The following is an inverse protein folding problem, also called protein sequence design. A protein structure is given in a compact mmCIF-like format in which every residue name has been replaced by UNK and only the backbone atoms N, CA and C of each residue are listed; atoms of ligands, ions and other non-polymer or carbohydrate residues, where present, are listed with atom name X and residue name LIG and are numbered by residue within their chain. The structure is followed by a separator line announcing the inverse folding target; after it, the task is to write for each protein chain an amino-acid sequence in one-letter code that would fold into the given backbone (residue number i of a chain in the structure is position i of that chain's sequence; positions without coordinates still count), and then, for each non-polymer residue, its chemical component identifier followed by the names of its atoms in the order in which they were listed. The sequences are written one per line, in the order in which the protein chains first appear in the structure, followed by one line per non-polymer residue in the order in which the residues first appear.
data_IF_426375432479
#
_entry.id   IF_426375432479
#
_cell.length_a   1.000
_cell.length_b   1.000
_cell.length_c   1.000
_cell.angle_alpha   90.00
_cell.angle_beta   90.00
_cell.angle_gamma   90.00
#
_symmetry.space_group_name_H-M   'P 1'
#
loop_
_entity.id
_entity.type
_entity.pdbx_description
1 polymer ?
#
# COMPACT_ATOMS: atom_id res chain seq x y z
N UNK A 1 12.58 -7.78 9.07
CA UNK A 1 10.66 -7.96 9.06
C UNK A 1 10.57 -6.38 8.54
N UNK A 2 9.17 -5.82 7.98
CA UNK A 2 9.02 -4.37 8.25
C UNK A 2 8.13 -3.76 9.33
N UNK A 3 8.09 -2.83 9.76
CA UNK A 3 7.23 -2.41 10.92
C UNK A 3 6.23 -1.07 10.16
N UNK A 4 5.10 -0.91 10.58
CA UNK A 4 4.80 -0.09 10.08
C UNK A 4 4.81 1.49 11.12
N UNK A 5 4.15 2.58 10.56
CA UNK A 5 4.12 3.73 11.51
C UNK A 5 3.33 4.24 10.53
N UNK A 6 2.04 5.22 11.18
CA UNK A 6 0.77 5.09 11.06
C UNK A 6 0.50 6.81 11.33
N UNK A 7 -0.40 7.13 10.20
CA UNK A 7 0.03 8.82 10.06
C UNK A 7 -1.94 9.37 9.74
N UNK A 8 -2.53 9.55 10.55
CA UNK A 8 -3.56 9.85 10.24
C UNK A 8 -4.87 9.67 9.71
N UNK A 9 -4.60 7.78 10.24
CA UNK A 9 -5.31 6.85 9.65
C UNK A 9 -6.89 6.83 10.68
N UNK A 10 -7.64 6.43 9.93
CA UNK A 10 -8.93 6.15 10.18
C UNK A 10 -9.10 5.19 11.73
N UNK A 11 -10.24 5.21 11.94
CA UNK A 11 -10.10 3.86 12.99
C UNK A 11 -10.85 2.59 12.42
N UNK A 12 -11.53 2.47 11.22
CA UNK A 12 -12.01 1.79 10.12
C UNK A 12 -11.28 0.84 9.55
N UNK A 13 -9.98 1.40 9.41
CA UNK A 13 -8.46 0.69 9.07
C UNK A 13 -8.19 -0.26 10.49
N UNK A 14 -8.04 -1.70 10.43
CA UNK A 14 -7.34 -2.52 10.86
C UNK A 14 -6.30 -2.61 11.03
N UNK A 15 -5.51 -2.01 11.72
CA UNK A 15 -3.41 -1.96 11.75
C UNK A 15 -3.39 -3.37 11.85
N UNK A 16 -4.23 -4.48 12.85
CA UNK A 16 -4.18 -5.68 12.65
C UNK A 16 -3.94 -6.36 11.36
N UNK A 17 -4.96 -5.65 10.57
CA UNK A 17 -4.92 -6.48 8.95
C UNK A 17 -3.69 -6.44 8.14
N UNK A 18 -3.73 -5.12 8.77
CA UNK A 18 -1.84 -4.14 7.76
C UNK A 18 -1.47 -5.23 7.89
N UNK A 19 -0.66 -5.81 9.65
CA UNK A 19 0.47 -6.27 9.93
C UNK A 19 0.06 -7.96 9.33
N UNK A 20 -1.00 -8.61 9.06
CA UNK A 20 -1.59 -10.12 8.74
C UNK A 20 -0.84 -10.03 7.36
N UNK A 21 -1.59 -8.47 6.35
CA UNK A 21 -0.88 -8.57 4.85
C UNK A 21 0.69 -8.73 4.30
N UNK A 22 1.15 -7.83 5.73
CA UNK A 22 2.48 -7.60 5.66
C UNK A 22 3.35 -9.14 5.58
N UNK A 23 2.89 -9.50 6.72
CA UNK A 23 3.47 -10.81 7.10
C UNK A 23 3.39 -11.99 5.83
N UNK A 24 1.98 -11.99 5.47
CA UNK A 24 1.48 -12.88 4.65
C UNK A 24 2.43 -12.25 2.99
N UNK A 25 2.47 -11.08 2.36
CA UNK A 25 3.71 -11.04 1.62
C UNK A 25 5.17 -11.06 1.71
N UNK A 26 5.90 -10.74 2.89
CA UNK A 26 6.92 -11.42 3.42
C UNK A 26 7.39 -12.99 3.45
N UNK A 27 6.50 -14.12 3.62
CA UNK A 27 5.99 -15.50 3.23
C UNK A 27 6.48 -15.46 2.21
N UNK A 28 6.09 -14.64 0.58
CA UNK A 28 5.49 -14.96 -0.48
C UNK A 28 6.99 -14.59 -1.06
N UNK A 29 7.68 -13.49 -0.84
CA UNK A 29 9.09 -12.58 -0.82
C UNK A 29 9.96 -13.34 0.21
N UNK A 30 10.89 -14.63 -0.79
CA UNK A 30 12.34 -14.75 0.24
C UNK A 30 13.45 -14.36 0.49
N UNK A 31 13.34 -13.08 0.16
CA UNK A 31 14.23 -12.15 0.64
C UNK A 31 13.88 -11.11 1.96
N UNK A 32 15.36 -11.24 2.81
CA UNK A 32 15.40 -10.54 4.33
C UNK A 32 14.96 -9.12 3.78
N UNK A 33 14.09 -8.39 4.65
CA UNK A 33 13.68 -6.92 4.23
C UNK A 33 13.44 -6.63 5.57
N UNK A 34 13.90 -5.37 5.76
CA UNK A 34 13.08 -4.57 6.73
C UNK A 34 13.60 -2.89 7.05
N UNK A 35 12.95 -2.73 8.12
CA UNK A 35 12.38 -1.09 7.64
C UNK A 35 11.67 -0.72 8.00
N UNK A 36 11.32 0.91 8.13
CA UNK A 36 9.63 1.26 8.41
C UNK A 36 8.71 1.45 7.31
N UNK A 37 7.86 1.13 7.04
CA UNK A 37 7.03 1.58 6.23
C UNK A 37 5.94 2.63 6.37
N UNK A 38 6.01 3.68 5.94
CA UNK A 38 5.25 4.84 6.48
C UNK A 38 3.76 4.28 6.11
N UNK A 39 2.72 4.72 6.26
CA UNK A 39 1.21 4.92 6.43
C UNK A 39 0.42 6.17 6.41
N UNK A 40 0.02 6.85 5.10
CA UNK A 40 0.19 8.04 5.64
C UNK A 40 -1.49 8.71 4.89
N UNK A 41 -2.47 8.89 5.41
CA UNK A 41 -3.50 9.38 5.05
C UNK A 41 -3.37 11.02 4.42
N UNK A 42 -3.96 11.78 3.47
CA UNK A 42 -3.90 12.95 3.16
C UNK A 42 -4.76 13.10 2.36
N UNK A 43 -4.90 14.31 2.51
CA UNK A 43 -6.04 14.98 1.66
C UNK A 43 -6.00 14.86 -0.08
N UNK A 44 -7.09 15.25 -0.71
CA UNK A 44 -7.47 15.20 -2.07
C UNK A 44 -6.66 15.91 -2.63
N UNK A 45 -6.31 18.02 -2.17
CA UNK A 45 -5.47 18.95 -2.85
C UNK A 45 -4.20 18.26 -2.39
N UNK A 46 -3.69 17.65 -1.72
CA UNK A 46 -2.25 17.13 -1.57
C UNK A 46 -1.95 16.48 -1.84
N UNK A 47 -2.77 14.91 -2.33
CA UNK A 47 -2.64 14.13 -3.59
C UNK A 47 -2.83 14.29 -4.91
N UNK A 48 -3.44 15.28 -5.31
CA UNK A 48 -3.20 15.85 -6.93
C UNK A 48 -2.42 16.60 -6.89
N UNK A 49 -1.47 17.27 -6.08
CA UNK A 49 -0.12 17.64 -6.22
C UNK A 49 0.91 16.69 -6.08
N UNK A 50 0.78 15.92 -5.76
CA UNK A 50 1.92 14.77 -5.29
C UNK A 50 1.39 13.92 -6.62
N UNK A 51 0.33 13.59 -6.95
CA UNK A 51 0.30 13.06 -8.55
C UNK A 51 1.02 13.79 -9.66
N UNK A 52 0.31 14.96 -10.20
CA UNK A 52 1.03 16.11 -10.33
C UNK A 52 2.60 15.73 -10.76
N UNK A 53 3.23 16.00 -9.11
CA UNK A 53 4.87 16.20 -9.52
C UNK A 53 5.74 15.11 -9.92
N UNK A 54 4.87 13.95 -9.35
CA UNK A 54 5.59 12.80 -9.30
C UNK A 54 5.03 11.55 -10.05
N UNK A 55 3.89 11.86 -10.66
CA UNK A 55 3.67 10.70 -11.71
C UNK A 55 2.48 11.85 -13.41
N UNK A 56 3.28 13.01 -13.28
CA UNK A 56 2.60 13.96 -14.49
C UNK A 56 1.40 14.03 -14.72
N UNK A 57 0.24 13.06 -13.72
CA UNK A 57 -0.99 13.34 -13.76
C UNK A 57 -1.79 14.26 -13.35
N UNK A 58 -2.85 14.77 -13.80
CA UNK A 58 -3.85 15.64 -12.94
C UNK A 58 -4.90 14.80 -12.23
N UNK A 59 -5.15 15.89 -10.64
CA UNK A 59 -6.04 15.51 -9.76
C UNK A 59 -5.65 14.19 -9.16
N UNK A 60 -6.72 14.01 -7.76
CA UNK A 60 -6.25 12.94 -7.05
C UNK A 60 -6.28 11.88 -7.55
N UNK A 61 -5.31 10.77 -6.95
CA UNK A 61 -5.57 9.39 -6.98
C UNK A 61 -5.90 8.78 -5.70
N UNK A 62 -5.97 7.10 -5.56
CA UNK A 62 -5.91 6.80 -4.55
C UNK A 62 -5.20 6.42 -3.72
N UNK A 63 -4.00 5.89 -4.39
CA UNK A 63 -2.42 5.75 -3.55
C UNK A 63 -1.54 6.20 -4.16
N UNK A 64 -0.66 6.68 -4.04
CA UNK A 64 0.83 6.44 -4.05
C UNK A 64 1.65 6.06 -3.35
N UNK A 65 2.69 4.83 -3.68
CA UNK A 65 3.96 4.42 -3.28
C UNK A 65 5.61 4.29 -3.48
N UNK A 66 6.01 5.06 -2.35
CA UNK A 66 7.63 5.42 -2.90
C UNK A 66 8.36 4.66 -1.91
N UNK A 67 8.94 3.59 -2.81
CA UNK A 67 10.22 2.47 -2.28
C UNK A 67 11.32 3.10 -2.17
N UNK A 68 11.80 3.16 -0.85
CA UNK A 68 13.57 3.60 -0.74
C UNK A 68 14.22 1.64 -0.09
N UNK A 69 14.29 1.08 -0.47
CA UNK A 69 14.19 0.04 0.06
C UNK A 69 15.91 -0.33 -0.98
N UNK A 70 16.97 -0.34 0.06
CA UNK A 70 18.28 -0.69 -0.01
C UNK A 70 18.59 -2.13 0.99
N UNK A 71 19.43 -2.69 0.13
CA UNK A 71 20.19 -4.01 1.28
C UNK A 71 21.10 -3.52 2.76
N UNK A 72 20.84 -1.93 2.88
CA UNK A 72 21.77 -1.51 3.35
C UNK A 72 20.92 -0.96 4.90
N UNK A 73 19.52 -1.28 4.65
CA UNK A 73 18.49 -0.63 5.44
C UNK A 73 18.33 -1.54 6.60
N UNK A 74 18.76 -0.80 7.41
CA UNK A 74 18.20 -0.96 8.68
C UNK A 74 17.13 -1.24 9.50
N UNK A 75 16.69 -1.71 10.44
CA UNK A 75 15.43 -1.64 11.22
C UNK A 75 14.61 -0.18 11.33
N UNK A 76 15.81 0.58 11.70
CA UNK A 76 14.79 2.09 11.76
C UNK A 76 14.93 3.15 10.89
N UNK A 77 15.51 2.28 9.31
CA UNK A 77 15.45 3.21 8.15
C UNK A 77 14.34 3.14 7.74
N UNK A 78 13.70 4.02 6.84
CA UNK A 78 12.29 4.14 6.25
C UNK A 78 12.17 3.74 4.95
N UNK A 79 11.83 2.15 4.69
CA UNK A 79 12.03 1.57 3.41
C UNK A 79 10.97 1.77 2.78
N UNK A 80 9.75 2.14 3.12
CA UNK A 80 8.63 2.68 1.92
C UNK A 80 7.79 3.72 2.94
N UNK A 81 7.02 4.30 1.76
CA UNK A 81 5.55 5.07 1.99
C UNK A 81 4.38 5.07 1.16
N UNK A 82 3.01 5.01 1.92
CA UNK A 82 2.04 4.77 1.01
C UNK A 82 1.40 6.00 1.48
N UNK A 83 0.89 6.42 0.30
CA UNK A 83 0.11 7.61 0.81
C UNK A 83 -1.57 7.37 0.34
N UNK A 84 -2.67 7.45 1.00
CA UNK A 84 -3.55 7.01 0.75
C UNK A 84 -4.61 8.41 0.52
N UNK A 85 -5.23 8.13 -0.09
CA UNK A 85 -6.19 9.59 -0.29
C UNK A 85 -8.29 8.96 -0.39
N UNK A 86 -8.53 9.16 0.97
CA UNK A 86 -9.93 8.35 1.60
C UNK A 86 -11.06 8.67 0.69
N UNK A 87 -11.04 9.70 0.01
CA UNK A 87 -12.25 10.33 -1.27
C UNK A 87 -12.18 9.52 -1.95
N UNK A 88 -10.82 9.45 -2.69
CA UNK A 88 -10.82 8.94 -3.75
C UNK A 88 -11.32 7.09 -3.40
N UNK A 89 -10.74 6.54 -2.60
CA UNK A 89 -11.11 5.01 -2.48
C UNK A 89 -12.29 5.24 -2.36
N UNK A 90 -12.85 5.92 -1.63
CA UNK A 90 -14.86 6.03 -1.53
C UNK A 90 -15.25 5.45 -2.64
N UNK A 91 -14.58 6.89 -3.68
CA UNK A 91 -15.10 6.70 -5.09
C UNK A 91 -14.91 5.47 -5.80
N UNK A 92 -13.86 4.97 -5.56
CA UNK A 92 -13.96 3.41 -6.42
C UNK A 92 -14.44 2.69 -6.05
N UNK A 93 -14.83 2.70 -4.13
CA UNK A 93 -15.65 1.90 -3.49
C UNK A 93 -16.54 1.46 -4.12
N UNK A 94 -17.71 2.66 -4.29
CA UNK A 94 -19.10 2.70 -4.62
C UNK A 94 -19.03 2.32 -6.58
N UNK A 95 -17.95 2.82 -6.99
CA UNK A 95 -18.24 2.42 -8.59
C UNK A 95 -17.93 0.72 -8.45
N UNK A 96 -17.41 0.25 -7.79
CA UNK A 96 -16.71 -1.20 -7.76
C UNK A 96 -18.16 -2.11 -7.00
N UNK A 97 -18.84 -1.64 -6.38
CA UNK A 97 -20.07 -2.19 -5.37
C UNK A 97 -19.09 -2.78 -4.00
N UNK A 98 -18.15 -1.90 -3.38
CA UNK A 98 -17.45 -2.62 -2.52
C UNK A 98 -17.78 -1.68 -1.34
N UNK A 99 -17.71 -1.94 -0.47
CA UNK A 99 -17.73 -1.32 0.98
C UNK A 99 -16.69 -0.43 1.39
N UNK A 100 -15.85 0.81 1.46
CA UNK A 100 -15.32 1.30 2.12
C UNK A 100 -14.19 0.62 2.66
N UNK A 101 -14.24 0.01 3.52
CA UNK A 101 -13.38 -0.68 4.34
C UNK A 101 -12.82 -2.12 3.40
N UNK A 102 -13.57 -2.69 2.51
CA UNK A 102 -13.34 -3.54 1.32
C UNK A 102 -12.20 -3.33 0.70
N UNK A 103 -12.25 -1.96 0.02
CA UNK A 103 -11.84 -0.95 -0.91
C UNK A 103 -10.07 -0.56 -0.43
N UNK A 104 -10.61 0.11 0.83
CA UNK A 104 -9.54 0.10 1.71
C UNK A 104 -8.30 -1.00 2.07
N UNK A 105 -8.80 -1.89 2.16
CA UNK A 105 -8.33 -3.06 2.58
C UNK A 105 -7.14 -3.57 1.51
N UNK A 106 -8.09 -3.67 0.08
CA UNK A 106 -7.75 -4.72 -1.18
C UNK A 106 -6.46 -3.21 -1.46
N UNK A 107 -6.77 -1.79 -1.71
CA UNK A 107 -5.58 -0.88 -2.01
C UNK A 107 -4.47 -1.12 -0.95
N UNK A 108 -4.46 -1.44 0.11
CA UNK A 108 -3.27 -1.48 0.94
C UNK A 108 -2.28 -2.24 0.39
N UNK A 109 -2.64 -3.77 0.24
CA UNK A 109 -2.34 -5.18 -0.06
C UNK A 109 -1.23 -4.77 -1.68
N UNK A 110 -2.28 -4.25 -2.22
CA UNK A 110 -1.54 -3.41 -3.92
C UNK A 110 -0.45 -2.68 -3.58
N UNK A 111 -0.21 -1.40 -2.50
CA UNK A 111 0.44 -1.28 -2.69
C UNK A 111 1.40 -1.44 -1.59
N UNK A 112 1.13 -2.31 -0.63
CA UNK A 112 2.69 -3.11 -0.45
C UNK A 112 3.17 -3.99 -1.49
N UNK A 113 2.25 -4.78 -1.93
CA UNK A 113 3.02 -5.47 -2.94
C UNK A 113 3.69 -4.64 -3.74
N UNK A 114 3.19 -3.19 -4.36
CA UNK A 114 4.45 -2.45 -5.39
C UNK A 114 5.79 -2.26 -4.54
N UNK A 115 5.35 -2.00 -3.39
CA UNK A 115 6.44 -1.78 -2.57
C UNK A 115 7.93 -2.89 -2.37
N UNK A 116 7.10 -4.13 -2.47
CA UNK A 116 8.19 -5.10 -2.50
C UNK A 116 8.20 -5.72 -3.68
N UNK A 117 8.69 -4.67 -5.10
CA UNK A 117 8.99 -5.03 -6.29
C UNK A 117 8.02 -5.59 -7.12
N UNK A 118 6.63 -5.63 -6.82
CA UNK A 118 5.70 -6.87 -7.83
C UNK A 118 5.36 -5.58 -8.84
N UNK A 119 4.84 -6.01 -9.77
CA UNK A 119 4.34 -5.13 -10.78
C UNK A 119 3.44 -5.71 -11.29
N UNK A 120 2.17 -5.05 -12.24
CA UNK A 120 0.82 -5.74 -12.75
C UNK A 120 1.21 -6.32 -14.04
N UNK A 121 2.01 -5.96 -15.07
CA UNK A 121 2.55 -5.94 -15.91
C UNK A 121 2.54 -7.65 -16.53
N UNK A 122 3.09 -8.47 -15.01
CA UNK A 122 3.37 -9.76 -15.63
C UNK A 122 2.01 -10.83 -14.93
N UNK A 123 1.99 -12.06 -15.66
CA UNK A 123 0.89 -12.89 -15.38
C UNK A 123 1.19 -13.28 -13.75
N UNK A 124 2.68 -13.26 -13.62
CA UNK A 124 3.43 -14.22 -12.28
C UNK A 124 3.15 -13.09 -11.60
N UNK A 125 2.63 -11.68 -11.58
CA UNK A 125 2.88 -11.30 -10.22
C UNK A 125 1.41 -10.83 -9.92
N UNK A 126 0.44 -10.91 -10.62
CA UNK A 126 -0.97 -10.88 -10.67
C UNK A 126 -1.69 -12.54 -9.76
N UNK A 127 -0.69 -13.24 -10.13
CA UNK A 127 -0.78 -14.86 -9.05
C UNK A 127 -0.31 -14.67 -7.70
N UNK A 128 0.79 -13.88 -7.57
CA UNK A 128 1.40 -13.78 -6.28
C UNK A 128 0.49 -13.06 -5.30
N UNK A 129 -0.08 -11.57 -5.98
CA UNK A 129 -1.21 -10.87 -5.60
C UNK A 129 -2.24 -11.78 -5.17
N UNK A 130 -2.81 -12.49 -6.11
CA UNK A 130 -3.90 -13.30 -5.72
C UNK A 130 -3.61 -14.45 -4.21
N UNK A 131 -2.35 -14.71 -4.36
CA UNK A 131 -1.98 -15.59 -3.40
C UNK A 131 -2.13 -15.29 -1.87
N UNK A 132 -1.90 -13.72 -2.14
CA UNK A 132 -1.49 -13.01 -0.99
C UNK A 132 -3.18 -12.49 -0.24
N UNK A 133 -3.81 -12.16 -1.22
CA UNK A 133 -4.84 -11.89 -0.87
C UNK A 133 -5.87 -12.66 -0.30
N UNK A 134 -5.62 -13.90 -0.79
CA UNK A 134 -6.60 -15.27 -0.60
C UNK A 134 -5.52 -15.73 1.00
N UNK A 135 -4.35 -15.35 1.48
CA UNK A 135 -4.19 -15.81 2.92
C UNK A 135 -4.30 -15.22 3.79
N UNK A 136 -4.89 -13.92 3.70
CA UNK A 136 -5.29 -12.68 3.83
C UNK A 136 -6.91 -12.70 4.58
N UNK A 137 -7.64 -13.33 3.86
CA UNK A 137 -9.12 -13.10 3.92
C UNK A 137 -9.48 -14.77 5.10
#
# INVERSE_FOLDING_TARGET
MFTFNYFYIPRTLSREYCTRALKALEETVKKPQQGIINLIVIESDEMAQMNKQFRGKEGPTDILTFSYYSPELTSSDVAGEIYLCLEKIKIYAEEAGKTHKEQLEYIIIHGLTHLMGYDHESEDDWQKMEKVEKKIQ
#
